data_IF_150237609354
#
_entry.id   IF_150237609354
#
_cell.length_a   1.000
_cell.length_b   1.000
_cell.length_c   1.000
_cell.angle_alpha   90.00
_cell.angle_beta   90.00
_cell.angle_gamma   90.00
#
_symmetry.space_group_name_H-M   'P 1'
#
loop_
_entity.id
_entity.type
_entity.pdbx_description
1 polymer ?
#
# COMPACT_ATOMS: atom_id res chain seq x y z
N UNK A 1 3.08 -4.83 -25.06
CA UNK A 1 2.40 -3.18 -25.77
C UNK A 1 2.79 -3.08 -26.74
N UNK A 2 1.81 -2.97 -28.16
CA UNK A 2 2.52 -2.05 -29.38
C UNK A 2 2.34 -0.40 -29.33
N UNK A 3 3.81 0.16 -29.82
CA UNK A 3 3.56 1.12 -30.08
C UNK A 3 2.42 1.58 -30.86
N UNK A 4 1.84 3.30 -30.02
CA UNK A 4 0.63 4.09 -30.25
C UNK A 4 -0.73 3.97 -29.56
N UNK A 5 -1.16 2.21 -29.26
CA UNK A 5 -1.84 1.79 -28.25
C UNK A 5 -2.08 3.03 -27.37
N UNK A 6 -3.68 2.89 -26.96
CA UNK A 6 -3.86 3.38 -25.75
C UNK A 6 -3.36 2.91 -24.58
N UNK A 7 -2.54 3.85 -23.37
CA UNK A 7 -1.56 2.96 -22.50
C UNK A 7 -2.37 2.66 -21.15
N UNK A 8 -3.84 3.48 -21.52
CA UNK A 8 -4.91 3.44 -20.32
C UNK A 8 -5.67 3.04 -20.70
N UNK A 9 -6.67 2.49 -20.06
CA UNK A 9 -8.50 1.84 -20.19
C UNK A 9 -8.99 3.25 -19.03
N UNK A 10 -10.18 3.77 -20.03
CA UNK A 10 -11.23 4.85 -19.40
C UNK A 10 -12.06 3.90 -18.39
N UNK A 11 -12.25 4.56 -17.26
CA UNK A 11 -12.21 3.63 -15.98
C UNK A 11 -13.38 4.95 -15.53
N UNK A 12 -14.77 4.60 -14.88
CA UNK A 12 -15.55 5.57 -14.27
C UNK A 12 -15.46 5.20 -12.60
N UNK A 13 -14.85 6.33 -12.03
CA UNK A 13 -14.81 6.14 -10.61
C UNK A 13 -15.82 6.09 -9.77
N UNK A 14 -16.01 5.31 -8.63
CA UNK A 14 -17.02 4.92 -8.13
C UNK A 14 -17.20 5.91 -7.28
N UNK A 15 -18.34 6.72 -6.42
CA UNK A 15 -18.70 7.09 -5.70
C UNK A 15 -18.24 6.95 -4.15
N UNK A 16 -18.16 5.55 -3.71
CA UNK A 16 -17.54 4.86 -2.87
C UNK A 16 -17.25 3.36 -2.93
N UNK A 17 -16.24 3.13 -2.47
CA UNK A 17 -15.39 2.14 -2.64
C UNK A 17 -14.54 1.63 -1.60
N UNK A 18 -14.21 0.77 -1.37
CA UNK A 18 -12.52 0.14 -0.57
C UNK A 18 -12.06 -0.61 -1.07
N UNK A 19 -10.92 -0.75 -1.34
CA UNK A 19 -9.20 -1.60 -1.86
C UNK A 19 -8.48 -2.19 -1.42
N UNK A 20 -7.93 -3.02 -1.60
CA UNK A 20 -6.63 -3.64 -0.93
C UNK A 20 -5.88 -4.34 -1.95
N UNK A 21 -4.10 -3.51 -1.78
CA UNK A 21 -3.40 -4.25 -2.78
C UNK A 21 -2.33 -4.59 -1.91
N UNK A 22 -2.04 -6.18 -1.96
CA UNK A 22 -0.79 -7.13 -1.33
C UNK A 22 -0.43 -7.71 -2.62
N UNK A 23 1.35 -7.35 -2.46
CA UNK A 23 2.18 -7.86 -2.97
C UNK A 23 3.27 -8.33 -2.31
N UNK A 24 4.45 -9.25 -2.45
CA UNK A 24 5.95 -9.72 -2.21
C UNK A 24 6.47 -8.65 -3.43
N UNK A 25 7.27 -7.85 -2.24
CA UNK A 25 8.02 -6.59 -3.00
C UNK A 25 9.80 -7.59 -2.43
N UNK A 26 10.57 -6.59 -3.57
CA UNK A 26 12.23 -7.30 -3.12
C UNK A 26 12.81 -7.21 -1.59
N UNK A 27 11.49 -6.25 -0.59
CA UNK A 27 12.60 -6.16 0.67
C UNK A 27 11.47 -6.85 2.01
N UNK A 28 10.44 -7.46 1.17
CA UNK A 28 9.24 -8.33 1.82
C UNK A 28 8.39 -7.85 1.68
N UNK A 29 6.61 -7.84 2.33
CA UNK A 29 5.52 -7.88 2.36
C UNK A 29 5.10 -6.19 1.72
N UNK A 30 4.17 -5.71 1.19
CA UNK A 30 4.00 -4.87 0.56
C UNK A 30 2.48 -4.55 0.70
N UNK A 31 1.92 -3.52 1.71
CA UNK A 31 0.33 -3.70 1.43
C UNK A 31 -0.25 -1.72 1.25
N UNK A 32 -1.42 -1.85 0.47
CA UNK A 32 -2.17 -0.46 0.26
C UNK A 32 -3.44 -0.90 0.41
N UNK A 33 -3.61 0.39 1.47
CA UNK A 33 -5.62 0.25 1.72
C UNK A 33 -5.48 1.31 1.39
N UNK A 34 -7.33 1.55 0.47
CA UNK A 34 -7.60 2.50 -0.27
C UNK A 34 -9.28 2.84 0.05
N UNK A 35 -9.59 3.86 0.41
CA UNK A 35 -11.03 4.12 0.75
C UNK A 35 -11.39 5.23 -0.31
N UNK A 36 -12.56 5.15 -1.08
CA UNK A 36 -13.06 6.33 -2.10
C UNK A 36 -14.33 6.80 -1.21
N UNK A 37 -14.47 8.20 -1.28
CA UNK A 37 -15.57 8.79 -0.82
C UNK A 37 -15.91 9.86 -1.56
N UNK A 38 -17.58 9.87 -2.22
CA UNK A 38 -17.54 11.41 -2.92
C UNK A 38 -16.86 11.14 -4.21
N UNK A 39 -16.42 10.75 -5.04
CA UNK A 39 -15.48 10.00 -6.15
C UNK A 39 -14.08 10.79 -5.78
N UNK A 40 -13.60 10.68 -4.32
CA UNK A 40 -12.32 10.91 -4.28
C UNK A 40 -11.38 10.41 -3.22
N UNK A 41 -10.36 9.74 -3.66
CA UNK A 41 -9.49 9.27 -2.28
C UNK A 41 -9.57 9.96 -0.63
N UNK A 42 -10.63 9.01 0.20
CA UNK A 42 -10.68 9.45 1.75
C UNK A 42 -9.39 8.93 2.69
N UNK A 43 -8.91 8.39 1.99
CA UNK A 43 -8.07 7.48 2.76
C UNK A 43 -7.18 6.58 1.70
N UNK A 44 -5.80 6.87 2.00
CA UNK A 44 -4.97 6.02 1.48
C UNK A 44 -4.13 5.53 2.12
N UNK A 45 -3.55 4.01 3.17
CA UNK A 45 -2.46 3.77 4.14
C UNK A 45 -1.76 3.04 3.47
N UNK A 46 -0.26 3.03 3.41
CA UNK A 46 0.63 1.83 2.49
C UNK A 46 1.35 1.35 3.60
N UNK A 47 1.86 0.37 4.20
CA UNK A 47 2.95 -0.37 4.84
C UNK A 47 3.49 -1.16 3.83
N UNK A 48 4.83 -0.16 4.04
CA UNK A 48 6.02 -0.75 3.04
C UNK A 48 6.78 -1.28 3.82
N UNK A 49 7.51 -2.79 3.38
CA UNK A 49 8.33 -3.54 3.73
C UNK A 49 9.24 -2.95 4.87
N UNK A 50 10.08 -1.67 4.68
CA UNK A 50 11.01 -0.89 5.35
C UNK A 50 9.88 -0.25 6.86
N UNK A 51 8.79 -0.33 6.44
CA UNK A 51 8.26 0.01 7.52
C UNK A 51 8.13 -1.32 9.20
N UNK A 52 8.21 -2.29 8.25
CA UNK A 52 8.41 -3.65 8.76
C UNK A 52 9.48 -3.17 10.25
N UNK A 53 10.22 -3.55 8.52
CA UNK A 53 11.73 -3.96 9.15
C UNK A 53 12.39 -3.09 9.84
N UNK A 54 11.91 -1.66 9.76
CA UNK A 54 12.41 -0.64 10.79
C UNK A 54 11.82 -0.40 11.78
N UNK A 55 10.73 -0.92 12.29
CA UNK A 55 9.73 -0.65 12.92
C UNK A 55 10.11 -0.35 14.31
N UNK A 56 10.14 0.64 15.21
CA UNK A 56 10.62 0.93 16.16
C UNK A 56 10.10 0.55 17.42
N UNK A 57 10.71 0.22 18.74
CA UNK A 57 10.16 -0.40 19.98
C UNK A 57 8.70 -0.14 20.42
N UNK A 58 8.22 -1.14 19.97
CA UNK A 58 6.68 -1.39 20.33
C UNK A 58 6.25 -0.74 21.96
N UNK A 59 5.35 -1.03 22.38
CA UNK A 59 4.78 -0.43 23.90
C UNK A 59 5.12 -1.24 25.02
N UNK A 60 5.26 -2.41 24.48
CA UNK A 60 5.78 -3.23 25.60
C UNK A 60 7.32 -3.34 25.53
N UNK A 61 8.30 -2.86 24.66
CA UNK A 61 9.89 -2.57 24.47
C UNK A 61 10.15 -3.20 23.53
N UNK A 62 9.14 -4.24 22.77
CA UNK A 62 9.83 -5.15 22.01
C UNK A 62 10.87 -4.42 20.95
N UNK A 63 11.87 -5.10 20.17
CA UNK A 63 12.64 -4.34 19.37
C UNK A 63 11.97 -4.76 18.11
N UNK A 64 12.47 -3.51 17.39
CA UNK A 64 12.40 -3.86 15.80
C UNK A 64 12.85 -4.98 14.97
N UNK A 65 12.74 -5.91 13.86
CA UNK A 65 13.36 -6.65 13.36
C UNK A 65 14.79 -6.68 13.34
N UNK A 66 15.23 -5.14 13.05
CA UNK A 66 16.68 -4.78 12.51
C UNK A 66 17.45 -4.64 13.85
N UNK A 67 16.77 -4.39 14.66
CA UNK A 67 17.44 -3.81 15.88
C UNK A 67 17.62 -5.15 16.78
N UNK A 68 16.74 -6.38 16.48
CA UNK A 68 17.20 -7.75 16.93
C UNK A 68 18.14 -8.57 16.41
N UNK A 69 18.67 -8.62 15.27
CA UNK A 69 19.26 -8.83 14.50
C UNK A 69 20.95 -9.36 14.63
#
# INVERSE_FOLDING_TARGET
>A
MQPGEPVFTPFDMPKEADGVGLTDAPRGQLGHWLRIEKGRIANYEIITPTAWNFSPRDESGHLGPVEEA
#
